data_IF_999044327546
#
_entry.id   IF_999044327546
#
_cell.length_a   1.000
_cell.length_b   1.000
_cell.length_c   1.000
_cell.angle_alpha   90.00
_cell.angle_beta   90.00
_cell.angle_gamma   90.00
#
_symmetry.space_group_name_H-M   'P 1'
#
loop_
_entity.id
_entity.type
_entity.pdbx_description
1 polymer ?
#
# COMPACT_ATOMS: atom_id res chain seq x y z
N UNK A 1 -15.33 38.39 40.00
CA UNK A 1 -15.50 37.57 39.16
C UNK A 1 -14.35 38.44 38.20
N UNK A 2 -13.17 37.22 37.99
CA UNK A 2 -12.03 37.25 37.11
C UNK A 2 -11.78 36.25 36.00
N UNK A 3 -12.55 36.18 34.83
CA UNK A 3 -12.34 35.20 34.21
C UNK A 3 -10.55 34.91 33.54
N UNK A 4 -10.13 33.70 33.56
CA UNK A 4 -9.24 33.01 33.01
C UNK A 4 -9.63 32.45 32.34
N UNK A 5 -8.85 33.26 30.64
CA UNK A 5 -9.19 32.77 29.24
C UNK A 5 -7.99 31.93 29.27
N UNK A 6 -8.23 30.07 28.97
CA UNK A 6 -7.38 29.43 28.67
C UNK A 6 -7.60 29.10 27.05
N UNK A 7 -6.51 29.89 26.37
CA UNK A 7 -6.15 30.10 25.03
C UNK A 7 -5.46 28.30 24.66
N UNK A 8 -5.98 27.69 24.12
CA UNK A 8 -6.15 26.43 23.92
C UNK A 8 -5.13 26.82 22.30
N UNK A 9 -4.09 26.93 22.58
CA UNK A 9 -3.18 26.54 21.54
C UNK A 9 -2.61 25.75 20.55
N UNK A 10 -3.52 26.00 19.21
CA UNK A 10 -3.53 25.00 18.16
C UNK A 10 -2.46 24.72 18.13
N UNK A 11 -1.04 24.01 18.06
CA UNK A 11 0.20 23.80 17.84
C UNK A 11 -0.07 23.09 17.18
N UNK A 12 0.48 23.36 15.59
CA UNK A 12 0.55 22.64 14.71
C UNK A 12 1.88 21.95 15.11
N UNK A 13 1.66 20.70 15.07
CA UNK A 13 2.37 19.71 14.97
C UNK A 13 3.26 19.66 14.54
N UNK A 14 4.91 19.62 14.61
CA UNK A 14 6.24 19.43 13.53
C UNK A 14 6.08 17.59 13.31
N UNK A 15 6.69 17.97 11.64
CA UNK A 15 6.64 16.45 11.40
C UNK A 15 7.58 16.01 12.24
N UNK A 16 7.15 14.43 12.38
CA UNK A 16 8.00 13.61 13.08
C UNK A 16 8.34 12.63 12.35
N UNK A 17 9.60 12.09 12.62
CA UNK A 17 10.29 10.97 11.74
C UNK A 17 9.58 9.63 12.49
N UNK A 18 9.26 8.77 11.21
CA UNK A 18 8.20 7.57 10.70
C UNK A 18 9.17 6.59 11.88
N UNK A 19 9.18 6.16 12.86
CA UNK A 19 9.44 4.52 12.99
C UNK A 19 8.70 3.38 13.06
N UNK A 20 9.02 2.40 12.21
CA UNK A 20 8.25 1.35 11.99
C UNK A 20 7.59 0.78 12.82
N UNK A 21 7.95 0.95 14.36
CA UNK A 21 8.17 0.24 15.49
C UNK A 21 6.42 0.54 15.72
N UNK A 22 6.17 1.85 15.73
CA UNK A 22 4.84 2.37 16.06
C UNK A 22 3.69 2.13 15.53
N UNK A 23 4.14 1.07 14.19
CA UNK A 23 3.27 1.04 13.23
C UNK A 23 2.75 -0.03 13.35
N UNK A 24 1.49 -0.81 13.09
CA UNK A 24 0.98 -2.12 13.09
C UNK A 24 0.68 -2.74 11.77
N UNK A 25 1.21 -1.86 10.17
CA UNK A 25 1.03 -2.58 9.03
C UNK A 25 2.53 -1.65 8.29
N UNK A 26 3.16 -3.00 7.79
CA UNK A 26 4.64 -2.56 7.03
C UNK A 26 4.50 -3.51 5.79
N UNK A 27 5.17 -2.36 4.79
CA UNK A 27 5.53 -2.73 3.65
C UNK A 27 7.38 -3.79 3.19
N UNK A 28 7.18 -4.72 3.18
CA UNK A 28 8.52 -5.47 3.17
C UNK A 28 8.72 -5.70 1.63
N UNK A 29 9.75 -4.93 1.08
CA UNK A 29 10.81 -5.28 -0.24
C UNK A 29 11.26 -6.41 -0.67
N UNK A 30 11.72 -6.65 -1.73
CA UNK A 30 12.43 -7.95 -1.96
C UNK A 30 13.67 -7.08 -1.09
N UNK A 31 14.55 -8.20 -0.73
CA UNK A 31 15.70 -7.92 -0.29
C UNK A 31 15.88 -7.30 1.14
N UNK A 32 14.61 -6.98 1.49
CA UNK A 32 14.95 -6.39 2.92
C UNK A 32 14.81 -7.92 4.10
N UNK A 33 15.37 -8.03 5.11
CA UNK A 33 15.66 -9.16 5.51
C UNK A 33 13.80 -9.42 6.06
N UNK A 34 13.50 -10.48 6.66
CA UNK A 34 11.95 -10.54 7.71
C UNK A 34 12.31 -9.93 8.57
N UNK A 35 13.61 -10.37 9.35
CA UNK A 35 13.59 -9.65 10.83
C UNK A 35 13.65 -8.12 10.75
N UNK A 36 13.51 -7.61 9.61
CA UNK A 36 13.68 -5.95 9.91
C UNK A 36 11.91 -5.83 10.02
N UNK A 37 10.91 -6.82 10.18
CA UNK A 37 9.46 -6.30 10.55
C UNK A 37 9.35 -6.19 12.01
N UNK A 38 8.39 -4.74 12.11
CA UNK A 38 8.87 -4.69 13.65
C UNK A 38 7.44 -5.61 14.24
N UNK A 39 7.85 -6.43 16.20
CA UNK A 39 7.16 -6.74 16.65
C UNK A 39 5.61 -6.51 16.40
N UNK A 40 5.14 -5.65 16.35
CA UNK A 40 4.09 -4.91 16.58
C UNK A 40 2.95 -5.29 15.24
N UNK A 41 3.73 -5.62 14.34
CA UNK A 41 3.59 -5.56 13.06
C UNK A 41 2.12 -6.55 13.24
N UNK A 42 1.15 -6.33 12.51
CA UNK A 42 0.11 -7.21 12.34
C UNK A 42 -0.40 -7.42 10.98
N UNK A 43 0.17 -6.38 9.89
CA UNK A 43 -0.20 -6.48 8.62
C UNK A 43 1.54 -6.57 7.82
N UNK A 44 1.45 -7.32 7.22
CA UNK A 44 2.50 -7.23 6.08
C UNK A 44 2.27 -7.58 4.63
N UNK A 45 2.70 -6.20 3.69
CA UNK A 45 2.91 -6.47 2.41
C UNK A 45 3.93 -6.90 1.96
N UNK A 46 3.92 -8.01 1.01
CA UNK A 46 4.89 -8.39 0.92
C UNK A 46 5.55 -8.86 -0.75
N UNK A 47 6.47 -7.80 -0.95
CA UNK A 47 6.88 -7.85 -2.48
C UNK A 47 7.31 -9.40 -2.42
N UNK A 48 6.13 -10.04 -3.49
CA UNK A 48 6.80 -11.52 -3.71
C UNK A 48 6.64 -12.25 -5.06
N UNK A 49 6.68 -10.96 -5.91
CA UNK A 49 7.21 -11.48 -7.32
C UNK A 49 6.56 -10.22 -8.46
N UNK A 50 7.63 -9.97 -9.26
CA UNK A 50 7.07 -9.12 -10.45
C UNK A 50 6.52 -9.46 -12.13
N UNK A 51 6.39 -8.36 -12.46
CA UNK A 51 6.31 -8.87 -13.83
C UNK A 51 6.29 -7.73 -14.38
N UNK A 52 7.57 -7.91 -15.77
CA UNK A 52 8.23 -6.74 -15.72
C UNK A 52 8.06 -6.80 -17.29
N UNK A 53 8.36 -4.70 -17.62
CA UNK A 53 7.83 -4.07 -18.79
C UNK A 53 8.49 -5.18 -20.64
N UNK A 54 9.40 -6.14 -19.95
CA UNK A 54 9.90 -6.68 -21.17
C UNK A 54 9.60 -8.18 -21.86
N UNK A 55 8.71 -8.75 -20.54
CA UNK A 55 7.60 -9.84 -20.36
C UNK A 55 6.40 -10.50 -20.07
N UNK A 56 5.58 -10.12 -21.35
CA UNK A 56 4.21 -10.27 -20.35
C UNK A 56 3.88 -11.70 -20.01
N UNK A 57 4.44 -12.77 -20.38
CA UNK A 57 4.38 -14.04 -20.02
C UNK A 57 4.74 -14.48 -18.57
N UNK A 58 5.32 -13.78 -18.27
CA UNK A 58 6.05 -14.18 -16.74
C UNK A 58 6.43 -13.49 -15.37
N UNK A 59 5.76 -14.53 -14.58
CA UNK A 59 6.00 -13.81 -13.27
C UNK A 59 7.23 -14.29 -12.78
N UNK A 60 7.99 -13.40 -12.20
CA UNK A 60 9.45 -13.48 -11.67
C UNK A 60 8.95 -13.82 -10.14
N UNK A 61 9.58 -15.09 -9.32
CA UNK A 61 9.31 -14.79 -7.79
C UNK A 61 10.64 -14.17 -7.57
N UNK A 62 10.32 -13.26 -6.29
CA UNK A 62 11.74 -12.59 -5.70
C UNK A 62 11.98 -13.47 -4.60
N UNK A 63 11.61 -14.27 -3.97
CA UNK A 63 11.65 -15.32 -3.37
C UNK A 63 11.72 -14.97 -1.84
N UNK A 64 10.67 -13.94 -1.72
CA UNK A 64 11.21 -13.01 0.02
C UNK A 64 11.08 -14.09 1.12
N UNK A 65 12.01 -13.83 1.64
CA UNK A 65 12.01 -14.74 2.99
C UNK A 65 10.03 -14.55 4.29
N UNK A 66 9.96 -15.07 4.41
CA UNK A 66 8.53 -15.28 4.95
C UNK A 66 8.59 -14.47 6.39
N UNK A 67 7.77 -13.34 6.70
CA UNK A 67 7.89 -12.78 8.10
C UNK A 67 7.21 -13.65 8.96
N UNK A 68 7.27 -13.90 10.31
CA UNK A 68 7.24 -15.11 11.32
C UNK A 68 6.34 -14.19 12.66
N UNK A 69 5.08 -14.60 12.79
CA UNK A 69 4.77 -13.82 13.46
C UNK A 69 3.32 -14.61 14.28
N UNK A 70 2.92 -14.68 15.40
CA UNK A 70 1.11 -15.20 15.70
C UNK A 70 0.54 -14.03 15.13
N UNK A 71 -0.22 -14.65 14.48
CA UNK A 71 -1.92 -13.16 14.28
C UNK A 71 -1.16 -12.27 13.20
N UNK A 72 -0.26 -12.62 12.31
CA UNK A 72 0.19 -11.98 11.38
C UNK A 72 -0.87 -11.93 10.08
N UNK A 73 -1.17 -11.09 9.62
CA UNK A 73 -1.70 -11.41 7.96
C UNK A 73 -0.72 -10.27 6.53
N UNK A 74 -1.02 -11.23 5.75
CA UNK A 74 -0.03 -11.64 4.86
C UNK A 74 -0.83 -10.57 3.75
N UNK A 75 -0.03 -9.73 2.66
CA UNK A 75 -0.40 -9.19 1.83
C UNK A 75 0.80 -10.09 0.18
N UNK A 76 0.46 -10.75 -0.35
CA UNK A 76 1.16 -10.60 -1.47
C UNK A 76 1.06 -10.18 -2.45
N UNK A 77 1.77 -9.05 -2.53
CA UNK A 77 2.11 -7.92 -3.38
C UNK A 77 3.17 -8.38 -4.65
N UNK A 78 2.62 -8.14 -5.95
CA UNK A 78 2.99 -8.30 -6.83
C UNK A 78 3.44 -6.71 -7.30
N UNK A 79 5.06 -6.52 -8.28
CA UNK A 79 4.82 -5.55 -8.87
C UNK A 79 4.74 -5.50 -10.53
N UNK A 80 4.19 -4.39 -10.77
CA UNK A 80 4.16 -4.86 -12.75
C UNK A 80 4.68 -3.57 -13.16
N UNK A 81 5.08 -3.77 -14.34
CA UNK A 81 5.35 -2.71 -15.26
C UNK A 81 4.64 -2.46 -16.66
N UNK A 82 3.58 -3.27 -16.46
CA UNK A 82 2.83 -4.02 -17.73
C UNK A 82 1.22 -4.36 -17.28
N UNK A 83 0.43 -3.85 -17.65
CA UNK A 83 -1.15 -4.75 -17.53
C UNK A 83 -1.32 -5.81 -18.79
N UNK A 84 -0.61 -6.06 -19.63
CA UNK A 84 -1.08 -6.37 -20.65
C UNK A 84 -0.85 -8.14 -20.31
N UNK A 85 -0.73 -8.90 -18.96
CA UNK A 85 -0.47 -9.86 -18.11
C UNK A 85 -1.27 -11.21 -19.32
N UNK A 86 -0.13 -12.16 -19.92
CA UNK A 86 -0.83 -13.41 -20.09
C UNK A 86 -1.48 -14.53 -18.92
N UNK A 87 -2.23 -14.95 -19.69
CA UNK A 87 -3.24 -16.13 -18.66
C UNK A 87 -2.39 -16.88 -17.83
N UNK A 88 -0.80 -17.30 -18.32
CA UNK A 88 -0.22 -18.07 -17.40
C UNK A 88 0.73 -16.76 -16.77
N UNK A 89 0.26 -15.82 -16.66
CA UNK A 89 0.83 -15.21 -15.15
C UNK A 89 -0.18 -15.37 -14.26
N UNK A 90 -1.87 -14.96 -14.49
CA UNK A 90 -2.62 -14.94 -13.76
C UNK A 90 -2.45 -16.41 -13.09
N UNK A 91 -2.66 -17.52 -13.76
CA UNK A 91 -2.58 -19.05 -12.79
C UNK A 91 -1.18 -18.92 -12.11
N UNK A 92 -0.21 -18.47 -12.77
CA UNK A 92 1.34 -18.41 -11.52
C UNK A 92 0.85 -17.69 -10.25
N UNK A 93 0.07 -16.17 -10.08
CA UNK A 93 -0.09 -15.03 -8.89
C UNK A 93 -1.36 -16.34 -8.28
N UNK A 94 -2.12 -16.83 -9.18
CA UNK A 94 -3.36 -17.80 -8.10
C UNK A 94 -2.93 -19.27 -7.55
N UNK A 95 -1.92 -19.59 -8.06
CA UNK A 95 -1.14 -21.03 -7.60
C UNK A 95 -0.06 -20.51 -6.57
N UNK A 96 0.48 -19.06 -6.21
CA UNK A 96 1.33 -18.89 -5.37
C UNK A 96 0.55 -18.38 -4.21
N UNK A 97 -0.30 -17.97 -4.23
CA UNK A 97 -1.74 -17.24 -3.34
C UNK A 97 -1.82 -18.96 -2.58
N UNK A 98 -2.12 -19.93 -3.12
CA UNK A 98 -2.90 -21.02 -2.79
C UNK A 98 -2.12 -22.01 -2.42
N UNK A 99 -0.56 -22.03 -2.83
CA UNK A 99 0.81 -22.31 -2.01
C UNK A 99 0.81 -21.75 -1.02
N UNK A 100 1.12 -20.73 -0.56
CA UNK A 100 1.48 -19.85 0.74
C UNK A 100 0.45 -20.01 1.96
N UNK A 101 -0.80 -20.23 1.52
CA UNK A 101 -2.04 -20.89 2.11
C UNK A 101 -1.68 -21.96 2.74
N UNK A 102 -1.70 -23.01 2.21
CA UNK A 102 -1.49 -24.52 2.06
C UNK A 102 0.04 -24.94 3.01
N UNK A 103 0.43 -23.66 2.68
CA UNK A 103 1.71 -23.48 3.51
C UNK A 103 1.76 -22.84 5.02
N UNK A 104 0.57 -22.60 5.46
CA UNK A 104 0.04 -22.36 7.00
C UNK A 104 -0.10 -20.78 7.11
N UNK A 105 0.27 -19.47 5.87
CA UNK A 105 0.34 -18.43 6.07
C UNK A 105 -1.01 -17.78 5.77
N UNK A 106 -1.35 -17.10 6.53
CA UNK A 106 -2.90 -16.01 6.76
C UNK A 106 -2.42 -14.86 5.61
N UNK A 107 -2.91 -15.57 4.39
CA UNK A 107 -2.72 -14.68 3.20
C UNK A 107 -4.41 -13.98 3.46
N UNK A 108 -4.06 -12.85 3.38
CA UNK A 108 -5.58 -11.76 3.12
C UNK A 108 -5.75 -11.33 1.93
N UNK A 109 -4.92 -11.07 1.03
CA UNK A 109 -4.80 -11.57 -0.27
C UNK A 109 -4.11 -10.71 -1.35
N UNK A 110 -4.18 -10.60 -2.64
CA UNK A 110 -3.42 -9.59 -3.63
C UNK A 110 -3.43 -8.05 -3.36
N UNK A 111 -2.04 -7.49 -3.56
CA UNK A 111 -2.19 -6.38 -3.66
C UNK A 111 -1.13 -6.19 -5.59
N UNK A 112 -1.34 -5.23 -5.72
CA UNK A 112 -0.90 -5.04 -7.19
C UNK A 112 -0.05 -3.99 -6.77
N UNK A 113 1.53 -3.73 -6.91
CA UNK A 113 2.27 -2.63 -6.41
C UNK A 113 2.28 -1.85 -8.78
N UNK A 114 1.53 -0.79 -8.83
CA UNK A 114 1.59 -0.39 -9.90
C UNK A 114 1.54 1.26 -9.50
N UNK A 115 2.90 1.69 -10.06
CA UNK A 115 3.25 3.18 -10.25
C UNK A 115 2.38 3.73 -11.65
N UNK A 116 1.00 3.49 -11.93
CA UNK A 116 -0.12 3.98 -12.75
C UNK A 116 0.28 5.71 -12.37
N UNK A 117 0.94 6.40 -13.74
CA UNK A 117 0.18 7.84 -14.13
C UNK A 117 -1.31 7.96 -14.27
N UNK A 118 -1.39 9.40 -13.80
CA UNK A 118 -3.41 9.15 -14.08
C UNK A 118 -3.78 9.14 -15.29
N UNK A 119 -2.78 9.23 -16.03
CA UNK A 119 -3.62 8.91 -17.91
C UNK A 119 -3.99 7.78 -17.61
N UNK A 120 -3.35 7.10 -17.43
CA UNK A 120 -3.59 5.29 -17.31
C UNK A 120 -4.42 4.97 -16.30
N UNK A 121 -5.51 5.36 -15.63
CA UNK A 121 -5.85 4.82 -14.42
C UNK A 121 -7.34 4.37 -15.34
N UNK A 122 -7.78 4.53 -16.66
CA UNK A 122 -8.77 3.50 -16.89
C UNK A 122 -8.54 2.33 -17.78
N UNK A 123 -6.98 1.90 -17.97
CA UNK A 123 -6.61 0.61 -18.87
C UNK A 123 -6.19 -0.07 -17.28
N UNK A 124 -6.13 0.65 -16.22
CA UNK A 124 -5.71 0.09 -15.10
C UNK A 124 -6.95 -0.50 -14.20
N UNK A 125 -7.70 0.21 -14.10
CA UNK A 125 -9.18 -0.18 -13.98
C UNK A 125 -9.45 -1.19 -14.47
N UNK A 126 -9.65 -1.28 -15.52
CA UNK A 126 -10.38 -2.60 -16.71
C UNK A 126 -9.28 -3.95 -16.50
N UNK A 127 -7.97 -3.54 -16.27
CA UNK A 127 -6.93 -4.77 -15.93
C UNK A 127 -7.30 -5.31 -14.75
N UNK A 128 -7.87 -4.33 -13.38
CA UNK A 128 -8.13 -4.78 -12.20
C UNK A 128 -9.23 -5.43 -12.03
N UNK A 129 -10.35 -4.83 -12.97
CA UNK A 129 -11.66 -5.87 -12.97
C UNK A 129 -11.30 -7.22 -13.33
N UNK A 130 -10.69 -7.34 -14.48
CA UNK A 130 -10.31 -8.75 -14.59
C UNK A 130 -9.63 -9.32 -13.83
N UNK A 131 -8.52 -8.92 -13.24
CA UNK A 131 -8.02 -9.72 -12.25
C UNK A 131 -8.94 -10.10 -11.06
N UNK A 132 -9.90 -8.99 -10.72
CA UNK A 132 -11.13 -9.43 -9.57
C UNK A 132 -12.16 -10.18 -9.76
N UNK A 133 -12.03 -11.01 -11.17
CA UNK A 133 -13.14 -12.01 -11.94
C UNK A 133 -12.64 -13.27 -11.68
N UNK A 134 -11.40 -12.93 -11.64
CA UNK A 134 -10.13 -14.41 -11.60
C UNK A 134 -9.63 -14.63 -10.07
N UNK A 135 -9.33 -13.60 -9.24
CA UNK A 135 -9.00 -13.61 -7.75
C UNK A 135 -10.43 -14.33 -7.05
N UNK A 136 -10.38 -15.31 -6.25
CA UNK A 136 -11.46 -15.86 -5.67
C UNK A 136 -11.70 -15.25 -4.37
N UNK A 137 -12.49 -15.20 -4.11
CA UNK A 137 -13.71 -14.19 -3.36
C UNK A 137 -13.35 -14.04 -1.42
N UNK A 138 -12.46 -15.51 -1.42
CA UNK A 138 -12.49 -15.16 -0.38
C UNK A 138 -10.82 -14.60 0.09
N UNK A 139 -9.88 -14.05 -0.78
CA UNK A 139 -9.07 -12.91 -1.20
C UNK A 139 -9.52 -11.12 -1.48
N UNK A 140 -9.07 -10.69 -0.46
CA UNK A 140 -8.52 -9.25 -1.25
C UNK A 140 -7.97 -9.14 -1.69
N UNK A 141 -8.23 -7.60 -2.85
CA UNK A 141 -7.70 -7.43 -3.45
C UNK A 141 -7.24 -5.80 -3.35
N UNK A 142 -6.19 -5.52 -3.15
CA UNK A 142 -5.43 -3.91 -2.90
C UNK A 142 -4.81 -4.01 -3.69
N UNK A 143 -4.27 -2.54 -3.87
CA UNK A 143 -3.46 -1.62 -4.82
C UNK A 143 -2.68 -0.63 -4.32
N UNK A 144 -1.00 -0.36 -5.05
CA UNK A 144 -0.73 1.02 -4.51
C UNK A 144 -1.32 1.80 -5.52
N UNK A 145 -1.15 3.72 -4.86
CA UNK A 145 -1.73 4.53 -5.73
C UNK A 145 -0.76 5.57 -5.26
N UNK A 146 -1.02 6.68 -6.30
CA UNK A 146 0.23 8.07 -6.44
C UNK A 146 -1.22 8.82 -5.85
N UNK A 147 -0.78 9.93 -5.47
CA UNK A 147 -1.36 11.07 -4.85
C UNK A 147 -1.87 11.51 -5.76
N UNK A 148 -1.65 11.93 -6.99
CA UNK A 148 -2.29 12.42 -8.23
C UNK A 148 -3.47 11.90 -8.54
N UNK A 149 -3.95 10.71 -8.26
CA UNK A 149 -5.48 10.02 -8.54
C UNK A 149 -6.61 10.87 -7.81
N UNK A 150 -6.13 11.65 -6.37
CA UNK A 150 -7.22 11.65 -5.43
C UNK A 150 -7.50 13.03 -6.24
N UNK A 151 -6.56 14.19 -6.45
CA UNK A 151 -6.62 15.49 -7.30
C UNK A 151 -7.05 15.47 -8.78
N UNK A 152 -6.80 14.82 -9.09
CA UNK A 152 -6.69 14.73 -10.65
C UNK A 152 -7.30 13.76 -11.32
N UNK A 153 -7.59 12.47 -10.92
CA UNK A 153 -8.49 11.32 -11.05
C UNK A 153 -9.78 11.44 -11.27
N UNK A 154 -10.07 11.14 -12.87
CA UNK A 154 -11.58 10.98 -13.53
C UNK A 154 -12.45 10.80 -12.56
N UNK A 155 -13.42 10.88 -11.86
CA UNK A 155 -14.66 10.61 -10.97
C UNK A 155 -14.66 8.96 -11.56
N UNK A 156 -15.44 8.77 -12.49
CA UNK A 156 -15.80 7.44 -12.80
C UNK A 156 -14.42 6.74 -13.16
N UNK A 157 -13.89 6.78 -13.01
CA UNK A 157 -12.20 6.01 -13.00
C UNK A 157 -12.13 5.58 -11.39
N UNK A 158 -12.28 6.62 -10.64
CA UNK A 158 -12.33 6.11 -9.27
C UNK A 158 -13.74 5.23 -8.77
N UNK A 159 -14.79 5.51 -8.91
CA UNK A 159 -16.00 4.90 -8.78
C UNK A 159 -15.70 3.07 -9.24
N UNK A 160 -15.12 3.10 -10.87
CA UNK A 160 -14.59 1.89 -10.89
C UNK A 160 -13.66 0.84 -10.37
N UNK A 161 -12.46 1.65 -9.90
CA UNK A 161 -12.06 1.04 -8.94
C UNK A 161 -12.47 0.85 -7.55
N UNK A 162 -12.89 1.67 -6.73
CA UNK A 162 -13.91 1.46 -5.67
C UNK A 162 -14.48 0.21 -5.56
N UNK A 163 -15.53 0.14 -7.02
CA UNK A 163 -16.08 -1.18 -7.37
C UNK A 163 -15.43 -2.65 -6.98
N UNK A 164 -14.15 -2.31 -7.18
CA UNK A 164 -13.42 -3.51 -7.70
C UNK A 164 -12.21 -3.86 -6.69
N UNK A 165 -11.34 -2.85 -6.10
CA UNK A 165 -10.91 -3.43 -5.12
C UNK A 165 -10.78 -3.06 -3.64
N UNK A 166 -10.53 -3.55 -2.52
CA UNK A 166 -11.25 -3.65 -1.56
C UNK A 166 -9.95 -2.43 -0.23
N UNK A 167 -9.15 -2.27 -1.02
CA UNK A 167 -8.32 -1.27 -0.24
C UNK A 167 -7.27 -0.59 -1.28
N UNK A 168 -6.80 0.56 -1.02
CA UNK A 168 -5.53 1.49 -1.97
C UNK A 168 -4.67 2.00 -0.74
N UNK A 169 -3.24 1.33 -0.97
CA UNK A 169 -1.89 2.08 -0.29
C UNK A 169 -1.42 3.69 -1.15
N UNK A 170 -1.99 4.82 -0.34
CA UNK A 170 -1.67 6.09 -1.59
C UNK A 170 -0.34 6.70 -0.94
N UNK A 171 0.99 6.01 -1.45
CA UNK A 171 2.33 6.25 -1.52
C UNK A 171 2.49 7.99 -1.19
N UNK A 172 2.85 8.17 0.01
CA UNK A 172 3.46 10.38 -0.08
C UNK A 172 4.85 10.31 0.03
N UNK A 173 5.47 9.14 -0.51
CA UNK A 173 7.58 9.33 -0.77
C UNK A 173 8.16 9.17 -1.40
N UNK A 174 9.20 9.68 -2.15
CA UNK A 174 9.66 9.48 -3.40
C UNK A 174 11.18 8.69 -2.93
N UNK A 175 11.45 7.32 -3.41
CA UNK A 175 12.68 6.98 -2.79
C UNK A 175 12.91 6.83 -1.13
N UNK A 176 13.67 7.85 -0.43
CA UNK A 176 13.55 7.56 0.62
C UNK A 176 13.14 8.81 1.65
N UNK A 177 12.68 9.51 0.62
CA UNK A 177 12.08 10.67 1.36
C UNK A 177 10.51 10.97 1.26
N UNK A 178 10.08 11.15 2.50
CA UNK A 178 8.47 11.93 2.07
C UNK A 178 8.34 12.90 0.87
N UNK A 179 7.63 12.99 0.18
CA UNK A 179 7.01 13.86 -0.88
C UNK A 179 6.81 15.31 -0.35
N UNK A 180 7.57 16.52 -0.23
CA UNK A 180 7.32 17.76 0.34
C UNK A 180 6.06 18.35 -0.20
N UNK A 181 4.82 18.71 0.67
CA UNK A 181 3.68 19.30 0.76
C UNK A 181 2.65 17.93 0.25
N UNK A 182 3.33 16.95 0.59
CA UNK A 182 1.97 15.88 0.13
C UNK A 182 1.01 15.85 1.43
N UNK A 183 1.03 16.39 2.06
CA UNK A 183 -0.10 16.95 2.88
C UNK A 183 -1.23 18.05 2.47
N UNK A 184 -0.82 18.65 1.72
CA UNK A 184 -2.32 19.50 0.92
C UNK A 184 -2.43 18.56 -0.14
N UNK A 185 -1.99 17.44 -0.82
CA UNK A 185 -2.37 16.46 -1.72
C UNK A 185 -3.71 15.56 -0.68
N UNK A 186 -3.58 15.25 0.75
CA UNK A 186 -3.95 14.65 1.30
C UNK A 186 -5.58 15.42 1.84
N UNK A 187 -5.64 16.42 1.03
CA UNK A 187 -6.86 17.23 1.87
C UNK A 187 -8.59 16.35 0.85
N UNK A 188 -7.31 15.92 -0.77
CA UNK A 188 -8.14 15.52 -1.56
C UNK A 188 -8.40 14.05 -1.55
N UNK A 189 -7.61 13.13 -0.67
CA UNK A 189 -8.36 12.24 -0.21
C UNK A 189 -9.67 11.77 0.74
N UNK A 190 -10.09 13.12 0.93
CA UNK A 190 -11.37 13.13 1.75
C UNK A 190 -12.26 12.72 0.87
N UNK A 191 -12.10 12.45 -0.76
CA UNK A 191 -13.17 12.33 -1.86
C UNK A 191 -12.91 11.27 -1.80
N UNK A 192 -11.92 10.38 -1.69
CA UNK A 192 -11.63 8.87 -2.04
C UNK A 192 -13.24 7.92 -1.95
N UNK A 193 -13.48 7.55 -2.76
CA UNK A 193 -14.85 6.64 -2.26
C UNK A 193 -14.30 5.17 -2.22
N UNK A 194 -13.25 5.05 -1.28
CA UNK A 194 -13.26 3.39 -0.92
C UNK A 194 -12.06 3.53 0.00
N UNK A 195 -12.01 2.74 1.37
CA UNK A 195 -11.12 1.95 1.97
C UNK A 195 -9.58 2.55 1.55
N UNK A 196 -8.65 3.06 2.22
CA UNK A 196 -7.22 3.58 1.94
C UNK A 196 -6.48 3.53 3.20
N UNK A 197 -5.18 3.21 2.92
CA UNK A 197 -4.10 3.40 4.15
C UNK A 197 -3.08 4.50 2.91
N UNK A 198 -2.50 4.68 4.61
CA UNK A 198 -1.13 5.89 3.80
C UNK A 198 -0.09 5.60 4.28
N UNK A 199 0.52 5.30 2.98
CA UNK A 199 2.15 4.58 2.56
C UNK A 199 2.88 5.96 3.32
N UNK A 200 3.86 5.56 4.31
CA UNK A 200 4.69 6.05 4.49
C UNK A 200 6.31 5.56 4.48
N UNK A 201 7.27 6.16 4.43
CA UNK A 201 8.92 5.56 4.35
C UNK A 201 9.19 5.41 5.82
N UNK A 202 9.96 4.54 6.10
CA UNK A 202 10.59 4.60 7.19
C UNK A 202 11.72 5.72 7.18
N UNK A 203 11.80 6.21 8.49
CA UNK A 203 12.99 7.63 8.75
C UNK A 203 12.32 8.82 7.81
N UNK A 204 11.41 8.69 7.14
CA UNK A 204 10.49 9.84 6.12
C UNK A 204 9.95 11.09 7.66
N UNK A 205 9.80 12.04 7.39
CA UNK A 205 9.07 13.47 7.96
C UNK A 205 7.39 12.90 7.49
N UNK A 206 6.95 12.91 8.92
CA UNK A 206 5.59 12.96 8.53
C UNK A 206 4.72 14.05 9.38
N UNK A 207 3.61 14.25 9.30
CA UNK A 207 2.48 15.19 9.74
C UNK A 207 1.46 14.84 9.33
N UNK A 208 0.27 14.14 10.02
CA UNK A 208 -1.01 14.40 9.47
C UNK A 208 -2.10 14.89 9.63
N UNK A 209 -2.83 15.43 8.48
CA UNK A 209 -3.39 16.52 8.13
C UNK A 209 -4.47 16.57 9.12
N UNK A 210 -5.02 17.71 9.73
CA UNK A 210 -6.10 17.88 10.45
C UNK A 210 -7.64 16.79 9.81
N UNK A 211 -8.04 16.15 10.58
CA UNK A 211 -9.38 15.34 10.19
C UNK A 211 -9.16 13.65 9.89
N UNK A 212 -7.81 13.29 9.39
CA UNK A 212 -7.31 12.05 8.56
C UNK A 212 -7.91 11.30 9.31
N UNK A 213 -7.75 10.90 11.04
CA UNK A 213 -8.03 10.02 12.09
C UNK A 213 -9.31 9.88 11.90
N UNK A 214 -10.59 10.79 11.71
CA UNK A 214 -11.95 10.89 11.51
C UNK A 214 -12.64 10.95 10.10
N UNK A 215 -11.44 10.30 9.13
CA UNK A 215 -12.33 9.81 7.95
C UNK A 215 -12.56 8.33 7.80
N UNK A 216 -14.02 8.15 7.64
CA UNK A 216 -14.37 6.70 7.68
C UNK A 216 -13.54 6.16 6.54
N UNK A 217 -13.03 6.19 5.75
CA UNK A 217 -12.23 5.61 4.69
C UNK A 217 -10.65 5.31 4.96
N UNK A 218 -10.50 6.08 6.05
CA UNK A 218 -8.96 5.98 6.28
C UNK A 218 -8.83 4.80 7.02
N UNK A 219 -7.87 3.71 7.21
CA UNK A 219 -7.48 2.35 7.65
C UNK A 219 -6.10 2.55 8.22
N UNK A 220 -5.52 3.13 8.71
CA UNK A 220 -4.27 3.93 9.07
C UNK A 220 -3.37 3.51 8.26
N UNK A 221 -1.92 3.47 8.37
CA UNK A 221 -0.80 3.50 8.04
C UNK A 221 0.06 2.39 7.58
N UNK A 222 1.39 2.76 6.43
CA UNK A 222 1.67 1.06 6.11
C UNK A 222 3.23 1.65 5.80
N UNK A 223 4.32 1.19 6.77
CA UNK A 223 5.32 1.97 7.08
C UNK A 223 6.23 0.62 5.73
N UNK A 224 6.72 1.71 4.77
CA UNK A 224 7.78 0.71 3.36
C UNK A 224 9.17 0.76 4.13
N UNK A 225 9.33 -0.27 4.50
CA UNK A 225 10.95 -0.60 5.43
C UNK A 225 12.21 -0.13 4.54
N UNK A 226 13.34 0.12 5.01
CA UNK A 226 14.20 0.51 4.02
C UNK A 226 15.36 0.23 3.99
N UNK A 227 15.95 -0.47 3.17
CA UNK A 227 17.13 -1.51 3.41
C UNK A 227 17.93 -1.23 4.33
N UNK A 228 18.37 -1.84 5.31
CA UNK A 228 19.38 -0.55 5.79
C UNK A 228 20.80 -0.57 5.59
N UNK A 229 22.03 0.17 5.57
CA UNK A 229 23.12 -0.03 4.89
C UNK A 229 23.71 -1.34 5.55
N UNK A 230 24.31 -1.81 4.70
CA UNK A 230 25.40 -3.24 5.41
C UNK A 230 26.37 -2.05 5.80
N UNK A 231 26.73 -2.37 7.46
CA UNK A 231 28.02 -2.00 8.79
C UNK A 231 28.80 -2.60 7.23
N UNK A 232 29.68 -1.70 7.08
CA UNK A 232 31.27 -2.24 6.35
C UNK A 232 32.03 -2.16 7.47
#
# INVERSE_FOLDING_TARGET
MLGGALVAGCGSREPERVDPADHDAVFLWAGVPSSAVPKRARTVYLLAGEVRADDPGRLVSLRPGTPKGSGMSLWYTVRVERLDWEEGVYARVLADLARWREAGNAIEGLQIDFDAETRGLADYARFLEGLRRRLPRDYDLSITGLMDWSAQGHPAALARLAGTVDEVVIQTYQGRKTIPGCEAYMASLAQLPLPYRVGLVENGEWRPPAGLARDPEFRGYVVFLLTRPQAR
#
